data_IF_498160729002
#
_entry.id   IF_498160729002
#
_cell.length_a   1.000
_cell.length_b   1.000
_cell.length_c   1.000
_cell.angle_alpha   90.00
_cell.angle_beta   90.00
_cell.angle_gamma   90.00
#
_symmetry.space_group_name_H-M   'P 1'
#
loop_
_entity.id
_entity.type
_entity.pdbx_description
1 polymer ?
#
# COMPACT_ATOMS: atom_id res chain seq x y z
N UNK A 1 -26.58 -14.74 -15.69
CA UNK A 1 -26.62 -15.36 -16.84
C UNK A 1 -26.39 -16.97 -16.56
N UNK A 2 -25.63 -17.22 -15.46
CA UNK A 2 -25.64 -18.54 -14.72
C UNK A 2 -26.77 -18.96 -13.97
N UNK A 3 -27.80 -18.54 -13.37
CA UNK A 3 -29.05 -18.83 -12.49
C UNK A 3 -29.67 -20.05 -13.42
N UNK A 4 -29.91 -20.13 -15.06
CA UNK A 4 -30.64 -20.96 -15.94
C UNK A 4 -30.08 -22.72 -15.91
N UNK A 5 -28.36 -22.28 -15.32
CA UNK A 5 -27.74 -23.78 -15.01
C UNK A 5 -27.44 -24.81 -13.79
N UNK A 6 -28.50 -23.97 -12.97
CA UNK A 6 -28.72 -24.33 -11.64
C UNK A 6 -29.12 -25.47 -11.59
N UNK A 7 -30.29 -25.64 -12.35
CA UNK A 7 -31.71 -26.87 -12.43
C UNK A 7 -31.37 -28.09 -13.62
N UNK A 8 -30.22 -28.08 -13.59
CA UNK A 8 -30.05 -29.29 -14.34
C UNK A 8 -29.40 -30.73 -13.53
N UNK A 9 -30.11 -31.53 -13.82
CA UNK A 9 -29.75 -32.83 -13.10
C UNK A 9 -29.30 -33.57 -13.84
N UNK A 10 -28.25 -33.86 -13.37
CA UNK A 10 -26.90 -34.75 -13.76
C UNK A 10 -26.22 -35.89 -13.24
N UNK A 11 -27.48 -36.27 -12.71
CA UNK A 11 -27.01 -37.78 -11.95
C UNK A 11 -25.74 -37.78 -11.38
N UNK A 12 -24.79 -38.68 -11.45
CA UNK A 12 -23.66 -39.63 -11.03
C UNK A 12 -22.40 -37.47 -11.17
N UNK A 13 -22.97 -37.27 -11.95
CA UNK A 13 -22.28 -35.94 -12.18
C UNK A 13 -22.30 -34.77 -11.45
N UNK A 14 -23.89 -34.93 -10.92
CA UNK A 14 -24.16 -33.65 -9.91
C UNK A 14 -23.16 -32.50 -8.81
N UNK A 15 -22.52 -33.87 -8.54
CA UNK A 15 -21.87 -32.99 -7.50
C UNK A 15 -20.60 -32.33 -8.18
N UNK A 16 -19.86 -32.65 -8.73
CA UNK A 16 -18.43 -32.30 -9.69
C UNK A 16 -19.07 -31.05 -10.79
N UNK A 17 -19.99 -31.09 -11.03
CA UNK A 17 -21.11 -29.46 -11.91
C UNK A 17 -21.60 -28.43 -11.02
N UNK A 18 -22.09 -28.72 -9.36
CA UNK A 18 -21.68 -27.77 -9.16
C UNK A 18 -20.81 -27.22 -8.06
N UNK A 19 -19.56 -28.26 -8.11
CA UNK A 19 -18.16 -27.78 -7.54
C UNK A 19 -17.49 -26.54 -9.05
N UNK A 20 -17.82 -27.08 -9.94
CA UNK A 20 -17.29 -26.27 -10.84
C UNK A 20 -18.20 -24.79 -10.88
N UNK A 21 -19.56 -25.12 -10.94
CA UNK A 21 -20.12 -23.69 -10.58
C UNK A 21 -19.96 -22.87 -9.51
N UNK A 22 -19.77 -23.74 -8.41
CA UNK A 22 -19.54 -22.74 -7.38
C UNK A 22 -17.72 -21.96 -7.14
N UNK A 23 -17.02 -22.50 -7.82
CA UNK A 23 -15.85 -21.97 -8.28
C UNK A 23 -15.66 -21.31 -9.53
N UNK A 24 -16.68 -20.98 -9.94
CA UNK A 24 -17.18 -20.10 -11.25
C UNK A 24 -17.19 -18.68 -10.41
N UNK A 25 -18.59 -19.38 -9.77
CA UNK A 25 -19.42 -17.70 -8.96
C UNK A 25 -18.30 -17.06 -8.53
N UNK A 26 -17.36 -17.83 -7.24
CA UNK A 26 -16.31 -16.90 -6.33
C UNK A 26 -15.46 -16.70 -7.33
N UNK A 27 -14.70 -16.68 -8.33
CA UNK A 27 -13.98 -15.96 -9.36
C UNK A 27 -14.53 -14.51 -9.84
N UNK A 28 -16.03 -14.91 -10.22
CA UNK A 28 -16.92 -13.92 -10.72
C UNK A 28 -17.49 -13.29 -9.75
N UNK A 29 -17.49 -13.10 -8.62
CA UNK A 29 -17.35 -12.52 -7.64
C UNK A 29 -16.04 -12.00 -6.88
N UNK A 30 -15.50 -12.34 -7.12
CA UNK A 30 -14.05 -11.73 -6.99
C UNK A 30 -13.66 -10.42 -8.08
N UNK A 31 -14.16 -11.12 -8.97
CA UNK A 31 -14.03 -9.82 -10.32
C UNK A 31 -14.96 -8.39 -9.86
N UNK A 32 -15.94 -9.16 -9.68
CA UNK A 32 -17.43 -7.93 -9.52
C UNK A 32 -17.11 -6.88 -8.47
N UNK A 33 -16.34 -7.71 -6.91
CA UNK A 33 -16.50 -6.60 -5.81
C UNK A 33 -15.35 -5.66 -6.10
N UNK A 34 -14.36 -6.00 -7.04
CA UNK A 34 -13.28 -5.25 -7.27
C UNK A 34 -12.62 -4.59 -6.24
N UNK A 35 -12.30 -5.03 -4.91
CA UNK A 35 -11.98 -4.67 -3.78
C UNK A 35 -10.57 -4.49 -3.78
N UNK A 36 -9.68 -5.25 -4.42
CA UNK A 36 -8.15 -4.99 -4.12
C UNK A 36 -7.90 -3.66 -5.04
N UNK A 37 -8.30 -4.00 -6.21
CA UNK A 37 -7.50 -2.38 -6.92
C UNK A 37 -8.58 -1.19 -6.56
N UNK A 38 -9.70 -0.81 -5.90
CA UNK A 38 -10.06 0.09 -5.22
C UNK A 38 -9.62 0.22 -4.09
N UNK A 39 -9.00 -0.35 -3.43
CA UNK A 39 -8.05 -0.40 -2.29
C UNK A 39 -6.91 0.46 -2.52
N UNK A 40 -6.12 -0.29 -3.27
CA UNK A 40 -4.77 -0.08 -3.75
C UNK A 40 -5.05 1.33 -4.37
N UNK A 41 -5.69 1.77 -5.08
CA UNK A 41 -6.01 3.19 -5.45
C UNK A 41 -6.34 4.34 -4.36
N UNK A 42 -6.77 4.20 -3.47
CA UNK A 42 -6.99 4.87 -2.02
C UNK A 42 -5.65 5.11 -1.62
N UNK A 43 -4.99 3.72 -1.57
CA UNK A 43 -3.77 3.70 -0.88
C UNK A 43 -2.95 4.61 -1.51
N UNK A 44 -2.43 4.57 -2.64
CA UNK A 44 -1.72 5.27 -3.99
C UNK A 44 -1.72 7.06 -3.75
N UNK A 45 -3.29 6.99 -3.58
CA UNK A 45 -3.50 8.74 -3.10
C UNK A 45 -2.99 8.95 -2.04
N UNK A 46 -3.41 8.41 -0.48
CA UNK A 46 -2.36 9.06 0.91
C UNK A 46 -1.15 8.66 0.36
N UNK A 47 -0.62 7.87 -0.17
CA UNK A 47 1.17 8.20 -0.34
C UNK A 47 1.17 9.61 -1.18
N UNK A 48 0.49 9.58 -2.09
CA UNK A 48 0.76 10.57 -2.96
C UNK A 48 0.38 12.23 -2.19
N UNK A 49 -0.35 12.00 -1.15
CA UNK A 49 -0.91 13.49 -0.28
C UNK A 49 0.87 14.10 0.83
N UNK A 50 1.03 12.14 1.36
CA UNK A 50 1.92 12.80 2.42
C UNK A 50 3.22 12.76 1.54
N UNK A 51 3.75 12.29 0.31
CA UNK A 51 4.94 12.94 -0.50
C UNK A 51 4.60 14.47 -0.76
N UNK A 52 3.53 14.85 -1.23
CA UNK A 52 3.38 15.85 -1.78
C UNK A 52 3.58 17.04 -0.08
N UNK A 53 3.08 16.72 1.21
CA UNK A 53 3.15 16.91 2.22
C UNK A 53 4.65 16.88 2.68
N UNK A 54 5.51 16.06 2.79
CA UNK A 54 6.95 15.74 2.87
C UNK A 54 7.83 16.97 2.02
N UNK A 55 7.43 16.78 0.85
CA UNK A 55 8.27 18.44 -0.05
C UNK A 55 7.78 19.47 0.58
N UNK A 56 6.83 20.06 1.03
CA UNK A 56 6.58 20.67 1.61
C UNK A 56 7.57 21.50 2.68
N UNK A 57 6.99 20.01 3.60
CA UNK A 57 7.78 20.94 5.20
C UNK A 57 9.38 20.30 4.74
N UNK A 58 9.96 19.91 3.73
CA UNK A 58 11.63 19.60 3.54
C UNK A 58 11.40 20.97 2.61
N UNK A 59 11.13 21.71 2.12
CA UNK A 59 11.53 23.41 1.71
C UNK A 59 10.93 24.12 3.13
N UNK A 60 9.68 24.02 4.06
CA UNK A 60 10.09 24.54 5.36
C UNK A 60 10.99 24.27 5.95
N UNK A 61 11.81 22.96 6.17
CA UNK A 61 13.33 22.71 6.56
C UNK A 61 14.35 23.88 6.17
N UNK A 62 14.40 23.97 4.80
CA UNK A 62 15.65 24.68 4.16
C UNK A 62 15.39 26.51 4.49
N UNK A 63 13.97 26.48 4.58
CA UNK A 63 13.75 27.86 4.84
C UNK A 63 14.33 28.07 6.20
N UNK A 64 14.36 27.46 7.33
CA UNK A 64 14.43 27.08 8.29
C UNK A 64 16.02 27.40 8.54
N UNK A 65 16.92 26.24 7.80
CA UNK A 65 18.08 26.07 7.76
C UNK A 65 19.13 27.50 7.65
N UNK A 66 18.29 28.27 6.77
CA UNK A 66 19.09 29.32 6.33
C UNK A 66 18.82 30.84 7.08
N UNK A 67 18.02 30.75 7.88
CA UNK A 67 17.55 31.56 9.27
C UNK A 67 17.90 31.09 10.08
N UNK A 68 18.36 29.77 10.69
CA UNK A 68 19.29 29.64 11.37
C UNK A 68 20.80 29.82 11.28
N UNK A 69 21.26 29.44 9.46
CA UNK A 69 22.31 29.78 9.20
C UNK A 69 23.17 31.32 9.26
N UNK A 70 21.84 32.68 9.47
CA UNK A 70 22.13 33.89 9.61
C UNK A 70 21.87 34.23 11.35
N UNK A 71 21.11 33.46 12.00
CA UNK A 71 20.85 34.28 13.18
C UNK A 71 22.61 33.03 13.83
N UNK A 72 23.23 32.48 13.73
CA UNK A 72 24.42 31.42 13.63
C UNK A 72 25.17 32.32 13.85
N UNK A 73 25.44 33.43 12.66
CA UNK A 73 26.57 34.24 11.88
C UNK A 73 26.06 35.83 12.62
N UNK A 74 24.85 36.29 13.12
CA UNK A 74 24.84 37.14 14.16
C UNK A 74 25.29 37.15 14.98
N UNK A 75 24.96 35.69 16.05
CA UNK A 75 25.45 35.35 16.82
C UNK A 75 27.16 35.83 17.01
N UNK A 76 27.75 34.98 16.17
CA UNK A 76 29.45 34.99 15.98
C UNK A 76 30.02 36.31 16.04
N UNK A 77 29.17 37.53 15.70
CA UNK A 77 29.62 38.79 15.87
C UNK A 77 29.33 39.32 17.02
N UNK A 78 28.12 39.06 17.76
CA UNK A 78 27.66 39.61 18.83
C UNK A 78 28.51 38.89 19.87
N UNK A 79 28.85 37.72 19.95
CA UNK A 79 29.77 37.46 20.85
C UNK A 79 31.22 38.20 20.79
N UNK A 80 31.64 38.06 19.27
CA UNK A 80 33.37 39.30 19.41
C UNK A 80 33.07 40.47 20.02
N UNK A 81 32.01 41.12 19.83
CA UNK A 81 31.62 42.38 19.95
C UNK A 81 30.93 42.41 21.83
N UNK A 82 31.36 41.34 22.13
CA UNK A 82 30.60 41.24 23.78
C UNK A 82 32.56 40.81 24.33
N UNK A 83 33.03 40.03 23.82
CA UNK A 83 34.53 40.11 23.99
C UNK A 83 35.12 41.26 24.42
N UNK A 84 34.70 42.42 23.34
CA UNK A 84 35.53 43.30 23.28
C UNK A 84 34.75 44.80 24.02
N UNK A 85 33.98 44.21 25.27
CA UNK A 85 33.00 45.13 26.03
C UNK A 85 31.87 46.36 25.17
N UNK A 86 31.87 45.96 24.00
CA UNK A 86 31.05 46.87 22.99
C UNK A 86 29.52 46.55 23.22
N UNK A 87 28.86 45.41 23.14
CA UNK A 87 28.03 44.95 23.89
C UNK A 87 27.30 44.55 25.69
N UNK A 88 25.97 44.84 25.79
CA UNK A 88 26.19 43.84 26.81
C UNK A 88 25.88 42.97 27.59
N UNK A 89 25.61 42.12 28.86
CA UNK A 89 25.56 41.04 29.06
C UNK A 89 24.22 40.28 28.60
N UNK A 90 22.84 41.31 28.65
CA UNK A 90 22.40 41.19 28.11
C UNK A 90 21.49 41.03 26.88
N UNK A 91 22.32 42.04 25.98
CA UNK A 91 22.44 41.91 24.68
C UNK A 91 22.88 40.37 23.69
N UNK A 92 24.14 40.24 24.56
CA UNK A 92 24.91 38.69 24.35
C UNK A 92 23.53 37.57 24.28
N UNK A 93 22.65 37.36 25.88
CA UNK A 93 22.20 36.78 26.01
C UNK A 93 21.01 36.38 25.15
N UNK A 94 20.11 37.92 24.49
CA UNK A 94 19.27 37.98 24.14
C UNK A 94 19.95 36.70 22.46
N UNK A 95 21.02 37.26 21.70
CA UNK A 95 21.81 36.44 20.67
C UNK A 95 21.43 35.41 21.16
N UNK A 96 22.35 34.69 21.78
CA UNK A 96 22.08 33.47 22.65
C UNK A 96 20.64 32.80 21.97
N UNK A 97 19.74 33.39 23.27
CA UNK A 97 18.42 33.00 23.05
C UNK A 97 17.61 32.85 21.79
N UNK A 98 17.81 33.49 20.69
CA UNK A 98 17.78 33.22 19.49
C UNK A 98 17.99 32.46 18.93
N UNK A 99 19.03 32.62 19.02
CA UNK A 99 20.48 31.36 18.13
C UNK A 99 19.49 29.41 18.62
N UNK A 100 19.32 29.47 20.17
CA UNK A 100 18.71 28.58 20.12
C UNK A 100 17.50 27.94 20.07
N UNK A 101 16.60 29.02 20.05
CA UNK A 101 15.52 29.47 19.25
C UNK A 101 15.30 28.86 17.54
N UNK A 102 15.84 29.59 17.16
CA UNK A 102 16.31 29.06 15.60
C UNK A 102 16.27 27.75 15.19
N UNK A 103 17.58 27.22 16.03
CA UNK A 103 17.95 25.74 16.36
C UNK A 103 16.91 24.85 16.54
N UNK A 104 16.27 25.08 17.51
CA UNK A 104 14.85 24.25 17.89
C UNK A 104 13.74 23.90 16.79
N UNK A 105 13.58 25.44 16.37
CA UNK A 105 12.49 25.16 15.16
C UNK A 105 13.17 24.41 13.84
N UNK A 106 14.54 24.50 13.56
CA UNK A 106 14.78 23.24 12.60
C UNK A 106 14.84 22.21 12.85
N UNK A 107 15.78 21.99 14.00
CA UNK A 107 15.52 20.50 14.39
C UNK A 107 13.66 19.76 14.63
N UNK A 108 12.95 20.90 15.01
CA UNK A 108 11.31 20.69 14.99
C UNK A 108 11.06 19.88 13.44
N UNK A 109 11.47 20.82 12.47
CA UNK A 109 10.99 20.56 11.20
C UNK A 109 11.41 19.30 10.82
N UNK A 110 13.14 18.91 11.04
CA UNK A 110 13.65 17.49 10.64
C UNK A 110 12.93 16.46 11.31
N UNK A 111 12.68 16.70 12.10
CA UNK A 111 11.97 15.72 13.04
C UNK A 111 10.60 15.55 12.09
N UNK A 112 9.50 16.55 12.30
CA UNK A 112 8.37 16.44 10.99
C UNK A 112 8.36 15.65 10.06
N UNK A 113 9.67 15.98 9.04
CA UNK A 113 10.01 15.28 7.65
C UNK A 113 10.37 13.99 7.82
N UNK A 114 10.99 13.48 8.96
CA UNK A 114 11.39 12.28 9.68
C UNK A 114 10.04 11.12 9.24
N UNK A 115 9.33 11.91 10.77
CA UNK A 115 8.26 11.33 10.74
C UNK A 115 7.31 10.98 9.25
N UNK A 116 7.03 11.68 8.81
CA UNK A 116 6.56 11.78 7.33
C UNK A 116 7.30 10.93 6.53
N UNK A 117 8.54 10.63 6.60
CA UNK A 117 9.00 9.54 6.03
C UNK A 117 9.13 8.09 6.14
N UNK A 118 8.48 8.06 7.25
CA UNK A 118 8.14 6.73 8.30
C UNK A 118 6.59 6.57 7.54
N UNK A 119 5.90 7.50 7.61
CA UNK A 119 4.14 7.09 7.49
C UNK A 119 4.33 6.82 5.72
N UNK A 120 5.01 7.22 4.82
CA UNK A 120 5.36 7.05 3.61
C UNK A 120 5.54 5.58 3.70
N UNK A 121 6.92 5.23 4.30
CA UNK A 121 7.15 3.95 4.39
C UNK A 121 6.28 2.83 4.59
N UNK A 122 5.35 3.34 6.00
CA UNK A 122 4.31 2.15 6.64
C UNK A 122 3.17 2.14 5.29
N UNK A 123 2.95 2.95 4.28
CA UNK A 123 1.67 3.11 3.67
C UNK A 123 2.50 2.35 2.62
N UNK A 124 3.87 2.53 2.20
CA UNK A 124 4.42 1.85 0.78
C UNK A 124 4.29 -0.07 1.24
N UNK A 125 5.08 -0.15 2.54
CA UNK A 125 4.49 -1.44 3.05
C UNK A 125 3.48 -2.44 2.82
N UNK A 126 2.51 -1.61 3.49
CA UNK A 126 1.05 -1.37 3.18
C UNK A 126 0.25 -2.11 1.53
N UNK A 127 0.79 -1.36 0.72
CA UNK A 127 0.91 -1.31 -0.64
C UNK A 127 1.25 -2.76 -1.26
N UNK A 128 2.21 -2.65 -0.55
CA UNK A 128 3.02 -4.45 -1.15
C UNK A 128 2.37 -5.27 -0.61
N UNK A 129 2.28 -5.33 0.70
CA UNK A 129 1.12 -6.54 1.09
C UNK A 129 0.11 -6.58 0.39
N UNK A 130 -0.87 -5.79 0.36
CA UNK A 130 -1.94 -6.04 -0.03
C UNK A 130 -1.89 -6.34 -1.91
N UNK A 131 -0.57 -6.27 -2.38
CA UNK A 131 -0.44 -6.84 -3.74
C UNK A 131 -0.17 -8.18 -3.52
N UNK A 132 0.81 -8.57 -2.63
CA UNK A 132 1.05 -10.01 -2.31
C UNK A 132 -0.06 -10.78 -2.13
N UNK A 133 -1.19 -10.20 -1.36
CA UNK A 133 -2.81 -10.61 -0.81
C UNK A 133 -3.25 -11.15 -1.88
N UNK A 134 -3.69 -10.37 -3.21
CA UNK A 134 -4.32 -10.05 -4.16
C UNK A 134 -3.67 -11.20 -5.11
N UNK A 135 -2.58 -11.12 -5.58
CA UNK A 135 -1.99 -12.45 -6.28
C UNK A 135 -2.08 -13.64 -5.72
N UNK A 136 -1.70 -14.03 -4.30
CA UNK A 136 -1.92 -15.13 -3.27
C UNK A 136 -4.09 -15.80 -3.77
N UNK A 137 -4.27 -14.89 -3.63
CA UNK A 137 -5.77 -14.90 -3.64
C UNK A 137 -6.37 -15.01 -5.49
N UNK A 138 -6.02 -14.77 -6.23
CA UNK A 138 -5.83 -14.62 -7.76
C UNK A 138 -5.68 -16.16 -8.11
N UNK A 139 -4.33 -16.54 -7.10
CA UNK A 139 -3.67 -18.05 -7.50
C UNK A 139 -4.64 -18.82 -7.47
N UNK A 140 -4.92 -18.49 -5.98
CA UNK A 140 -6.10 -19.91 -5.15
C UNK A 140 -7.17 -20.33 -6.07
N UNK A 141 -8.05 -18.55 -6.81
CA UNK A 141 -8.78 -19.02 -6.98
C UNK A 141 -8.89 -19.74 -8.48
N UNK A 142 -8.26 -19.42 -9.05
CA UNK A 142 -7.41 -20.30 -10.77
C UNK A 142 -7.25 -21.90 -9.87
N UNK A 143 -6.49 -22.28 -9.10
CA UNK A 143 -6.38 -23.09 -8.83
C UNK A 143 -7.80 -23.93 -8.25
N UNK A 144 -8.02 -23.52 -7.94
CA UNK A 144 -9.47 -23.93 -7.58
C UNK A 144 -10.93 -24.07 -8.71
N UNK A 145 -10.44 -23.26 -9.15
CA UNK A 145 -11.31 -23.51 -10.73
C UNK A 145 -10.98 -24.12 -11.68
N UNK A 146 -9.51 -24.49 -11.77
CA UNK A 146 -8.98 -25.72 -12.62
C UNK A 146 -9.41 -27.21 -11.87
N UNK A 147 -8.69 -27.20 -10.51
CA UNK A 147 -9.13 -28.47 -10.26
C UNK A 147 -10.90 -28.91 -10.08
N UNK A 148 -11.77 -28.15 -10.01
CA UNK A 148 -13.00 -28.38 -10.27
C UNK A 148 -13.42 -28.42 -11.44
N UNK A 149 -12.75 -27.88 -12.37
CA UNK A 149 -13.05 -28.06 -14.08
C UNK A 149 -12.38 -29.45 -14.28
N UNK A 150 -10.96 -30.29 -13.58
CA UNK A 150 -10.71 -31.62 -13.87
C UNK A 150 -11.83 -32.65 -13.06
N UNK A 151 -12.12 -32.46 -12.32
CA UNK A 151 -13.10 -33.13 -11.35
C UNK A 151 -14.44 -33.54 -12.32
N UNK A 152 -14.78 -32.71 -13.12
CA UNK A 152 -16.33 -32.77 -13.63
C UNK A 152 -15.75 -32.96 -14.94
N UNK A 153 -14.26 -32.93 -15.59
CA UNK A 153 -13.95 -34.04 -16.73
C UNK A 153 -13.80 -35.46 -16.67
N UNK A 154 -13.52 -35.75 -15.43
CA UNK A 154 -12.82 -37.03 -15.02
C UNK A 154 -14.45 -37.80 -15.02
N UNK A 155 -15.54 -37.20 -14.07
CA UNK A 155 -16.60 -37.67 -14.39
C UNK A 155 -17.70 -37.88 -15.32
N UNK A 156 -17.32 -36.92 -16.30
CA UNK A 156 -17.97 -36.59 -17.47
C UNK A 156 -17.11 -38.62 -18.16
N UNK A 157 -15.64 -38.78 -18.09
CA UNK A 157 -14.76 -39.46 -18.91
C UNK A 157 -15.53 -41.06 -17.80
N UNK A 158 -15.42 -40.99 -16.30
CA UNK A 158 -16.25 -41.84 -16.31
C UNK A 158 -17.98 -42.73 -16.74
N UNK A 159 -18.40 -41.58 -16.75
CA UNK A 159 -19.79 -41.69 -16.92
C UNK A 159 -19.93 -41.87 -18.81
N UNK A 160 -19.03 -41.86 -19.11
CA UNK A 160 -19.30 -42.04 -20.39
C UNK A 160 -18.43 -44.13 -20.49
N UNK A 161 -17.36 -43.95 -20.08
CA UNK A 161 -16.96 -45.39 -19.78
C UNK A 161 -18.02 -46.04 -19.17
N UNK A 162 -19.24 -45.88 -18.50
CA UNK A 162 -20.12 -46.68 -17.95
C UNK A 162 -21.68 -46.38 -18.61
N UNK A 163 -21.59 -45.72 -19.30
CA UNK A 163 -22.98 -45.90 -20.15
C UNK A 163 -22.83 -45.70 -21.31
N UNK A 164 -22.02 -45.11 -22.08
CA UNK A 164 -22.11 -45.27 -23.88
C UNK A 164 -21.10 -46.21 -24.15
N UNK A 165 -21.82 -47.44 -24.82
CA UNK A 165 -21.36 -48.47 -25.35
C UNK A 165 -20.08 -47.81 -26.57
N UNK A 166 -19.32 -48.05 -26.50
CA UNK A 166 -18.22 -47.52 -28.09
C UNK A 166 -17.86 -48.82 -28.77
N UNK A 167 -18.15 -49.00 -29.52
CA UNK A 167 -17.74 -49.98 -30.75
C UNK A 167 -16.35 -50.31 -30.94
N UNK A 168 -15.99 -51.15 -30.60
CA UNK A 168 -14.81 -51.38 -30.93
C UNK A 168 -14.42 -50.94 -32.50
N UNK A 169 -13.51 -50.49 -32.84
CA UNK A 169 -13.04 -49.93 -34.59
C UNK A 169 -12.14 -50.81 -34.77
N UNK A 170 -12.41 -51.93 -35.76
CA UNK A 170 -11.82 -53.17 -36.07
C UNK A 170 -11.01 -52.13 -36.88
#
# INVERSE_FOLDING_TARGET
ALSKYKELSLGDMQAAYSGLLSALHACINYREIDYYPQKMTSIRKQIALYKAYYNETERQRKTLSEQFALTRRQYARDSLLYSRSVISSYEHETARASLLQSRYSLEGAAASAENLRIQIGEQEQFLLDLTLERSEKEFTLRQELQTAREQLLNSMNEWRLRYCLIAPVG
#
